data_IF_668473662119
#
_entry.id   IF_668473662119
#
_cell.length_a   1.000
_cell.length_b   1.000
_cell.length_c   1.000
_cell.angle_alpha   90.00
_cell.angle_beta   90.00
_cell.angle_gamma   90.00
#
_symmetry.space_group_name_H-M   'P 1'
#
loop_
_entity.id
_entity.type
_entity.pdbx_description
1 polymer ?
#
# COMPACT_ATOMS: atom_id res chain seq x y z
N UNK A 1 -0.53 20.66 -12.22
CA UNK A 1 0.18 21.69 -12.97
C UNK A 1 1.29 21.04 -13.73
N UNK A 2 1.25 21.53 -14.89
CA UNK A 2 2.16 20.83 -16.35
C UNK A 2 3.35 21.66 -15.63
N UNK A 3 4.45 20.76 -15.99
CA UNK A 3 5.45 21.65 -16.19
C UNK A 3 6.67 20.81 -17.11
N UNK A 4 8.00 21.94 -18.06
CA UNK A 4 8.47 21.20 -18.85
C UNK A 4 9.98 21.13 -18.07
N UNK A 5 10.51 20.19 -17.90
CA UNK A 5 12.04 20.09 -17.49
C UNK A 5 12.55 18.46 -18.27
N UNK A 6 13.68 18.71 -19.16
CA UNK A 6 14.47 18.85 -20.41
C UNK A 6 13.98 17.73 -21.28
N UNK A 7 13.13 18.60 -21.87
CA UNK A 7 12.06 18.05 -23.15
C UNK A 7 11.08 16.70 -22.61
N UNK A 8 11.08 16.60 -21.37
CA UNK A 8 9.44 15.98 -21.31
C UNK A 8 8.59 16.38 -20.24
N UNK A 9 7.23 16.20 -20.84
CA UNK A 9 5.59 16.69 -19.97
C UNK A 9 5.84 15.70 -18.83
N UNK A 10 5.81 16.42 -17.33
CA UNK A 10 5.52 15.81 -16.26
C UNK A 10 4.36 16.78 -16.35
N UNK A 11 3.22 15.49 -16.08
CA UNK A 11 2.05 16.27 -15.28
C UNK A 11 1.86 15.09 -13.43
N UNK A 12 1.93 16.80 -12.66
CA UNK A 12 2.34 16.57 -11.33
C UNK A 12 0.89 16.42 -10.96
N UNK A 13 0.96 15.55 -9.67
CA UNK A 13 -0.89 15.56 -9.32
C UNK A 13 -1.71 14.90 -9.79
N UNK A 14 -1.48 14.32 -11.46
CA UNK A 14 -2.24 13.31 -12.45
C UNK A 14 -2.72 12.02 -12.04
N UNK A 15 -2.09 11.40 -10.79
CA UNK A 15 -2.82 10.39 -10.34
C UNK A 15 -3.77 10.73 -9.19
N UNK A 16 -3.64 11.92 -8.19
CA UNK A 16 -4.98 12.32 -7.84
C UNK A 16 -6.06 12.96 -8.78
N UNK A 17 -5.58 13.88 -9.20
CA UNK A 17 -6.49 14.22 -10.23
C UNK A 17 -7.38 13.23 -10.88
N UNK A 18 -7.20 11.73 -11.63
CA UNK A 18 -7.32 11.16 -12.14
C UNK A 18 -8.23 9.95 -11.48
N UNK A 19 -7.72 9.50 -10.11
CA UNK A 19 -8.13 9.16 -9.45
C UNK A 19 -10.03 9.58 -9.34
N UNK A 20 -10.17 11.03 -9.00
CA UNK A 20 -11.02 11.76 -8.57
C UNK A 20 -12.12 12.07 -9.95
N UNK A 21 -11.33 12.03 -11.03
CA UNK A 21 -12.25 11.93 -12.19
C UNK A 21 -12.97 10.55 -12.84
N UNK A 22 -12.04 9.62 -12.61
CA UNK A 22 -12.87 8.05 -12.54
C UNK A 22 -13.46 7.96 -11.48
N UNK A 23 -13.95 8.67 -10.44
CA UNK A 23 -14.38 8.11 -9.25
C UNK A 23 -16.00 8.63 -9.85
N UNK A 24 -15.67 10.39 -9.69
CA UNK A 24 -17.00 10.78 -10.48
C UNK A 24 -17.66 10.29 -11.75
N UNK A 25 -16.81 9.63 -13.02
CA UNK A 25 -17.19 9.63 -14.09
C UNK A 25 -18.49 8.01 -13.74
N UNK A 26 -17.60 7.26 -13.14
CA UNK A 26 -17.93 6.02 -12.73
C UNK A 26 -19.40 5.90 -12.11
N UNK A 27 -19.65 6.92 -10.89
CA UNK A 27 -20.62 7.53 -10.42
C UNK A 27 -21.93 7.64 -11.39
N UNK A 28 -21.15 8.78 -12.00
CA UNK A 28 -22.39 9.20 -13.35
C UNK A 28 -23.02 8.00 -14.32
N UNK A 29 -22.46 7.20 -14.19
CA UNK A 29 -22.16 5.84 -15.13
C UNK A 29 -23.11 4.57 -14.26
N UNK A 30 -23.24 5.35 -12.82
CA UNK A 30 -24.21 4.01 -11.87
C UNK A 30 -23.40 2.61 -11.64
N UNK A 31 -22.03 3.14 -11.87
CA UNK A 31 -21.64 1.91 -11.06
C UNK A 31 -21.58 1.97 -9.60
N UNK A 32 -21.28 1.07 -8.32
CA UNK A 32 -21.75 0.78 -7.54
C UNK A 32 -20.35 1.95 -6.60
N UNK A 33 -20.85 2.30 -5.65
CA UNK A 33 -20.12 3.36 -4.45
C UNK A 33 -18.83 2.20 -4.74
N UNK A 34 -18.38 1.21 -3.85
CA UNK A 34 -17.57 0.35 -3.92
C UNK A 34 -16.94 0.10 -5.21
N UNK A 35 -17.54 -0.15 -6.34
CA UNK A 35 -16.03 -0.23 -7.56
C UNK A 35 -15.71 1.18 -7.60
N UNK A 36 -16.33 2.27 -7.76
CA UNK A 36 -16.14 3.60 -8.05
C UNK A 36 -14.70 3.68 -7.32
N UNK A 37 -14.89 3.82 -5.94
CA UNK A 37 -13.65 3.47 -4.86
C UNK A 37 -12.17 3.03 -5.27
N UNK A 38 -12.72 1.41 -5.69
CA UNK A 38 -11.62 0.49 -6.08
C UNK A 38 -10.94 0.85 -7.30
N UNK A 39 -11.65 1.47 -8.12
CA UNK A 39 -10.90 2.12 -9.27
C UNK A 39 -10.36 3.23 -9.06
N UNK A 40 -10.96 3.97 -8.65
CA UNK A 40 -10.04 5.42 -7.67
C UNK A 40 -8.66 5.37 -7.44
N UNK A 41 -8.73 4.12 -6.09
CA UNK A 41 -7.98 3.82 -5.51
C UNK A 41 -6.48 2.86 -6.58
N UNK A 42 -6.68 2.13 -7.42
CA UNK A 42 -5.42 1.75 -8.27
C UNK A 42 -5.38 2.65 -9.15
N UNK A 43 -5.93 3.85 -9.75
CA UNK A 43 -5.58 4.80 -10.42
C UNK A 43 -4.79 5.78 -9.50
N UNK A 44 -4.75 6.17 -8.46
CA UNK A 44 -4.25 6.60 -7.32
C UNK A 44 -2.67 6.12 -7.17
N UNK A 45 -2.71 4.57 -7.25
CA UNK A 45 -1.28 4.53 -6.91
C UNK A 45 -1.03 3.50 -7.82
N UNK A 46 -1.20 3.68 -9.10
CA UNK A 46 -0.34 2.78 -10.00
C UNK A 46 0.63 2.96 -10.29
N UNK A 47 1.47 3.97 -9.70
CA UNK A 47 2.56 4.63 -10.34
C UNK A 47 3.77 4.19 -9.03
N UNK A 48 2.82 3.82 -8.15
CA UNK A 48 3.73 3.09 -7.01
C UNK A 48 4.58 2.35 -6.97
N UNK A 49 4.42 1.41 -7.92
CA UNK A 49 5.42 0.17 -8.56
C UNK A 49 6.43 0.52 -9.63
N UNK A 50 6.02 1.80 -10.07
CA UNK A 50 7.36 1.91 -10.83
C UNK A 50 8.45 2.88 -9.93
N UNK A 51 7.70 3.32 -8.84
CA UNK A 51 9.06 3.59 -7.65
C UNK A 51 9.92 2.74 -7.12
N UNK A 52 9.30 1.70 -6.63
CA UNK A 52 9.46 0.04 -5.82
C UNK A 52 10.55 -0.18 -7.30
N UNK A 53 10.15 -0.17 -8.80
CA UNK A 53 11.39 -0.70 -9.56
C UNK A 53 12.34 -0.29 -9.46
N UNK A 54 12.60 1.15 -9.34
CA UNK A 54 14.04 1.68 -8.89
C UNK A 54 14.76 1.50 -8.17
N UNK A 55 14.37 0.79 -7.55
CA UNK A 55 15.25 0.20 -6.20
C UNK A 55 15.15 -1.16 -7.07
N UNK A 56 16.96 -1.47 -7.03
CA UNK A 56 17.40 -3.00 -6.79
C UNK A 56 16.92 -3.70 -6.28
N UNK A 57 16.88 -3.69 -4.92
CA UNK A 57 16.25 -4.79 -4.25
C UNK A 57 14.77 -4.44 -3.16
N UNK A 58 13.85 -4.02 -3.66
CA UNK A 58 12.76 -3.89 -2.55
C UNK A 58 12.74 -4.28 -1.03
N UNK A 59 12.63 -4.04 -0.23
CA UNK A 59 12.98 -4.85 1.13
C UNK A 59 10.99 -5.44 1.52
N UNK A 60 11.03 -6.42 1.99
CA UNK A 60 9.63 -6.57 2.67
C UNK A 60 8.76 -5.66 3.41
N UNK A 61 9.15 -5.01 3.99
CA UNK A 61 8.21 -3.74 4.31
C UNK A 61 7.59 -2.89 3.07
N UNK A 62 8.36 -2.25 2.41
CA UNK A 62 8.44 -1.53 1.25
C UNK A 62 7.30 -2.30 0.30
N UNK A 63 7.51 -3.81 -0.31
CA UNK A 63 6.47 -4.41 -0.81
C UNK A 63 5.52 -4.29 -0.15
N UNK A 64 4.95 -4.53 0.99
CA UNK A 64 3.95 -5.04 2.18
C UNK A 64 3.20 -3.39 1.93
N UNK A 65 3.52 -2.38 2.11
CA UNK A 65 3.26 -1.21 2.25
C UNK A 65 2.21 -0.55 0.79
N UNK A 66 2.98 -0.78 -0.38
CA UNK A 66 2.47 -0.88 -1.67
C UNK A 66 1.02 -2.07 -1.77
N UNK A 67 0.65 -2.77 -0.93
CA UNK A 67 -0.56 -3.74 -1.10
C UNK A 67 -1.42 -3.38 0.25
N UNK A 68 -0.50 -2.92 1.53
CA UNK A 68 -1.70 -1.99 2.46
C UNK A 68 -2.56 -1.01 1.83
N UNK A 69 -1.62 0.22 0.69
CA UNK A 69 -2.01 1.22 0.36
C UNK A 69 -2.84 0.79 -0.75
N UNK A 70 -2.61 0.19 -1.00
CA UNK A 70 -4.16 -0.23 -1.89
C UNK A 70 -5.27 -1.02 -1.55
N UNK A 71 -4.72 -1.61 -0.59
CA UNK A 71 -5.77 -3.09 0.11
C UNK A 71 -5.75 -4.21 -0.85
N UNK A 72 -6.12 -5.01 -0.03
CA UNK A 72 -5.85 -6.22 -0.43
C UNK A 72 -6.72 -7.28 -1.44
N UNK A 73 -7.77 -6.73 -1.79
CA UNK A 73 -8.52 -7.24 -2.91
C UNK A 73 -8.14 -6.55 -4.67
N UNK A 74 -7.57 -5.47 -4.05
CA UNK A 74 -6.63 -4.80 -5.03
C UNK A 74 -5.26 -4.99 -5.14
N UNK A 75 -5.05 -5.72 -4.38
CA UNK A 75 -3.40 -5.81 -4.29
C UNK A 75 -2.83 -6.69 -5.74
N UNK A 76 -3.16 -7.34 -6.15
CA UNK A 76 -3.09 -8.17 -7.66
C UNK A 76 -3.61 -7.37 -8.63
N UNK A 77 -4.29 -6.75 -8.79
CA UNK A 77 -4.76 -5.44 -9.52
C UNK A 77 -3.98 -4.56 -10.39
N UNK A 78 -3.19 -3.95 -8.87
CA UNK A 78 -1.95 -2.94 -9.05
C UNK A 78 -1.06 -3.37 -10.13
N UNK A 79 -0.71 -4.71 -9.92
CA UNK A 79 1.03 -4.87 -10.67
C UNK A 79 0.29 -5.20 -11.91
N UNK A 80 -0.51 -5.73 -12.14
CA UNK A 80 -1.18 -6.08 -13.74
C UNK A 80 -1.45 -4.46 -14.20
N UNK A 81 -1.81 -3.65 -13.51
CA UNK A 81 -2.36 -2.30 -14.16
C UNK A 81 -0.98 -1.46 -14.88
N UNK A 82 0.06 -1.58 -13.63
CA UNK A 82 1.45 -1.09 -13.68
C UNK A 82 1.97 -1.83 -15.18
N UNK A 83 1.62 -3.13 -15.06
CA UNK A 83 2.88 -3.57 -16.59
C UNK A 83 1.96 -3.09 -17.62
N UNK A 84 0.15 -3.08 -17.59
CA UNK A 84 -0.84 -3.07 -18.79
C UNK A 84 0.20 -1.02 -19.41
N UNK A 85 0.16 -0.29 -18.27
CA UNK A 85 0.53 1.01 -18.22
C UNK A 85 1.54 1.42 -18.80
N UNK A 86 2.83 0.82 -18.12
CA UNK A 86 4.15 0.84 -19.12
C UNK A 86 4.18 -0.01 -20.41
N UNK A 87 3.65 -0.95 -20.69
CA UNK A 87 3.88 -1.01 -22.13
C UNK A 87 3.14 -0.47 -23.29
N UNK A 88 1.50 0.34 -22.33
CA UNK A 88 0.64 1.24 -23.57
C UNK A 88 2.19 2.57 -23.76
N UNK A 89 2.78 2.85 -22.88
CA UNK A 89 3.50 4.29 -22.65
C UNK A 89 4.85 4.30 -23.27
N UNK A 90 5.62 3.12 -23.18
CA UNK A 90 6.97 2.75 -23.18
C UNK A 90 6.97 1.59 -24.99
N UNK A 91 5.74 1.04 -25.21
CA UNK A 91 5.73 0.61 -26.47
C UNK A 91 6.68 -0.69 -26.02
N UNK A 92 7.21 -1.17 -25.40
CA UNK A 92 7.79 -2.31 -25.14
C UNK A 92 8.07 -2.75 -23.41
N UNK A 93 9.00 -3.96 -23.79
CA UNK A 93 8.64 -4.44 -22.13
C UNK A 93 10.05 -4.01 -21.12
N UNK A 94 9.70 -3.65 -20.20
CA UNK A 94 10.00 -2.80 -18.85
C UNK A 94 10.52 -4.12 -18.00
N UNK A 95 11.70 -4.69 -18.59
CA UNK A 95 12.44 -5.74 -17.77
C UNK A 95 12.16 -6.18 -16.20
N UNK A 96 12.82 -4.44 -15.85
CA UNK A 96 12.96 -4.36 -14.14
C UNK A 96 11.65 -4.57 -13.38
N UNK A 97 10.66 -3.79 -14.39
CA UNK A 97 9.11 -3.97 -13.85
C UNK A 97 8.80 -5.23 -13.80
N UNK A 98 8.96 -6.30 -14.80
CA UNK A 98 8.64 -7.32 -14.96
C UNK A 98 8.83 -7.84 -13.52
N UNK A 99 10.45 -8.26 -13.84
CA UNK A 99 10.86 -9.07 -12.66
C UNK A 99 10.17 -8.81 -11.37
N UNK A 100 10.22 -7.31 -10.62
CA UNK A 100 9.26 -6.92 -9.95
C UNK A 100 8.14 -7.22 -9.35
N UNK A 101 7.21 -7.30 -10.68
CA UNK A 101 5.59 -8.40 -10.64
C UNK A 101 6.23 -9.41 -10.42
N UNK A 102 7.09 -10.02 -10.38
CA UNK A 102 6.94 -11.69 -10.26
C UNK A 102 7.82 -11.86 -9.22
N UNK A 103 8.18 -10.56 -8.63
CA UNK A 103 8.78 -11.22 -7.31
C UNK A 103 7.65 -9.94 -5.77
N UNK A 104 6.69 -9.49 -6.25
CA UNK A 104 6.20 -9.19 -6.06
C UNK A 104 4.82 -9.93 -5.76
N UNK A 105 4.46 -10.72 -6.62
CA UNK A 105 3.47 -11.68 -6.66
C UNK A 105 3.72 -13.13 -5.86
N UNK A 106 5.10 -13.43 -6.34
CA UNK A 106 5.72 -14.38 -4.89
C UNK A 106 5.41 -14.39 -3.39
N UNK A 107 5.89 -12.85 -2.74
CA UNK A 107 5.90 -12.08 -1.85
C UNK A 107 3.98 -12.11 -1.25
N UNK A 108 3.25 -12.26 -2.59
CA UNK A 108 1.96 -11.89 -1.85
C UNK A 108 1.05 -13.16 -1.60
N UNK A 109 1.07 -14.17 -2.23
CA UNK A 109 1.34 -15.53 -2.01
C UNK A 109 1.96 -16.46 -0.95
N UNK A 110 3.15 -16.20 -0.57
CA UNK A 110 3.45 -16.70 0.27
C UNK A 110 3.68 -16.47 1.22
N UNK A 111 3.59 -14.94 0.98
CA UNK A 111 3.94 -13.94 2.62
C UNK A 111 2.59 -12.86 3.28
N UNK A 112 2.23 -12.18 1.85
CA UNK A 112 1.37 -11.29 2.56
C UNK A 112 0.27 -11.61 2.57
N UNK A 113 -0.31 -12.74 2.11
CA UNK A 113 -2.40 -12.87 2.14
C UNK A 113 -2.16 -14.14 3.19
N UNK A 114 -0.89 -14.78 3.72
CA UNK A 114 -1.41 -15.38 4.35
C UNK A 114 -1.60 -14.62 6.32
N UNK A 115 -0.06 -14.07 6.01
CA UNK A 115 -0.60 -13.02 7.24
C UNK A 115 -1.58 -12.20 7.79
N UNK A 116 -2.28 -12.08 6.44
CA UNK A 116 -3.81 -11.19 6.53
C UNK A 116 -4.63 -11.80 6.96
N UNK A 117 -4.64 -13.09 6.70
CA UNK A 117 -5.69 -14.16 7.18
C UNK A 117 -5.51 -14.02 8.64
N UNK A 118 -4.74 -14.05 9.50
CA UNK A 118 -4.95 -13.81 10.71
C UNK A 118 -4.01 -13.14 11.63
N UNK A 119 -4.21 -11.73 12.04
CA UNK A 119 -3.47 -10.68 12.60
C UNK A 119 -3.36 -11.02 14.09
N UNK A 120 -1.87 -10.95 14.08
CA UNK A 120 -1.50 -11.04 15.22
C UNK A 120 -2.51 -10.62 17.01
N UNK A 121 -2.99 -9.22 16.70
CA UNK A 121 -3.86 -8.89 17.03
C UNK A 121 -4.57 -8.06 16.45
N UNK A 122 -5.90 -8.00 16.69
CA UNK A 122 -7.41 -7.43 15.78
C UNK A 122 -7.33 -5.91 16.76
N UNK A 123 -8.59 -5.51 15.87
CA UNK A 123 -8.70 -3.79 16.65
C UNK A 123 -9.10 -3.77 18.16
N UNK A 124 -10.05 -4.84 18.37
CA UNK A 124 -10.35 -5.18 19.73
C UNK A 124 -9.58 -5.51 20.93
N UNK A 125 -8.63 -6.79 20.53
CA UNK A 125 -7.33 -6.36 21.14
C UNK A 125 -6.37 -5.49 21.98
N UNK A 126 -6.34 -4.53 20.26
CA UNK A 126 -5.61 -3.47 20.26
C UNK A 126 -6.44 -2.34 21.82
N UNK A 127 -7.77 -1.70 21.43
CA UNK A 127 -8.41 -1.07 22.11
C UNK A 127 -8.05 -1.52 23.34
N UNK A 128 -8.43 -2.73 23.84
CA UNK A 128 -8.34 -3.34 24.92
C UNK A 128 -6.99 -3.19 26.17
N UNK A 129 -5.98 -3.83 25.36
CA UNK A 129 -4.83 -3.73 25.55
C UNK A 129 -4.10 -2.59 25.86
N UNK A 130 -4.47 -1.59 25.17
CA UNK A 130 -3.56 -0.50 25.28
C UNK A 130 -4.26 0.81 25.39
N UNK A 131 -5.49 0.78 25.61
CA UNK A 131 -6.51 1.75 26.19
C UNK A 131 -6.36 2.43 25.57
N UNK A 132 -6.95 2.26 24.09
CA UNK A 132 -7.13 3.59 23.09
C UNK A 132 -8.25 3.55 22.51
N UNK A 133 -9.10 4.62 22.46
CA UNK A 133 -10.61 4.35 21.18
C UNK A 133 -10.70 3.93 20.42
N UNK A 134 -11.14 3.95 19.49
CA UNK A 134 -11.60 3.12 18.09
C UNK A 134 -11.24 4.71 17.34
N UNK A 135 -10.39 4.11 16.12
CA UNK A 135 -9.82 5.27 15.51
C UNK A 135 -8.89 5.21 14.65
N UNK A 136 -8.20 6.53 14.07
CA UNK A 136 -6.81 5.44 13.51
C UNK A 136 -5.65 5.36 14.13
N UNK A 137 -6.23 5.79 15.89
CA UNK A 137 -4.63 5.32 16.27
C UNK A 137 -4.62 3.98 16.26
N UNK A 138 -5.61 2.82 16.14
CA UNK A 138 -5.60 1.76 15.98
C UNK A 138 -5.00 1.11 14.90
N UNK A 139 -5.58 2.37 13.71
CA UNK A 139 -4.78 1.55 12.12
C UNK A 139 -3.34 1.80 12.37
N UNK A 140 -2.88 2.97 13.17
CA UNK A 140 -1.90 3.03 13.09
C UNK A 140 -0.59 2.23 13.93
N UNK A 141 -1.27 1.17 14.45
CA UNK A 141 -0.79 0.20 16.30
C UNK A 141 -0.93 -0.98 14.97
N UNK A 142 -2.04 -1.17 14.18
CA UNK A 142 -1.82 -2.09 13.18
C UNK A 142 -0.56 -2.27 12.35
N UNK A 143 -0.62 -1.10 11.68
CA UNK A 143 0.45 -1.08 10.62
C UNK A 143 1.92 -1.19 11.71
N UNK A 144 2.02 -0.33 12.99
CA UNK A 144 2.96 -0.96 13.14
C UNK A 144 4.12 -2.29 13.95
N UNK A 145 2.27 -3.17 14.17
CA UNK A 145 3.17 -4.63 14.49
C UNK A 145 3.06 -5.10 13.32
N UNK A 146 2.43 -4.57 12.49
CA UNK A 146 1.95 -5.54 10.77
C UNK A 146 4.05 -5.39 10.26
N UNK A 147 4.47 -4.12 10.21
CA UNK A 147 5.70 -3.85 9.95
C UNK A 147 7.04 -4.49 10.93
N UNK A 148 6.36 -4.68 12.43
CA UNK A 148 7.51 -5.38 12.94
C UNK A 148 6.90 -7.05 12.62
N UNK A 149 6.44 -7.35 12.47
CA UNK A 149 6.45 -8.48 12.06
C UNK A 149 7.25 -9.12 10.54
N UNK A 150 6.89 -8.21 9.36
CA UNK A 150 7.70 -7.89 8.29
C UNK A 150 8.87 -8.07 8.38
N UNK A 151 9.46 -6.94 9.92
CA UNK A 151 11.30 -6.78 9.86
C UNK A 151 11.61 -8.27 10.75
N UNK A 152 10.88 -8.70 11.17
CA UNK A 152 10.84 -10.28 11.95
C UNK A 152 11.63 -9.97 13.42
N UNK A 153 11.47 -8.71 13.81
CA UNK A 153 11.45 -8.42 15.16
C UNK A 153 10.04 -8.49 16.59
N UNK A 154 8.79 -8.46 15.57
CA UNK A 154 7.84 -8.68 16.56
C UNK A 154 7.67 -10.76 15.74
N UNK A 155 7.32 -11.59 16.64
CA UNK A 155 7.08 -12.76 16.00
C UNK A 155 5.86 -13.35 17.00
N UNK A 156 5.52 -12.58 18.50
CA UNK A 156 4.22 -12.83 19.19
C UNK A 156 3.79 -11.62 19.54
N UNK A 157 2.12 -11.90 20.62
CA UNK A 157 1.71 -10.51 20.91
C UNK A 157 2.46 -10.07 21.73
N UNK A 158 3.38 -10.80 22.79
CA UNK A 158 4.12 -10.22 24.07
C UNK A 158 5.36 -9.74 23.26
N UNK A 159 5.63 -9.93 22.33
CA UNK A 159 7.17 -8.88 21.26
C UNK A 159 5.90 -7.44 20.82
N UNK A 160 4.64 -7.97 20.23
CA UNK A 160 4.13 -6.87 19.41
C UNK A 160 3.72 -5.30 20.85
N UNK A 161 2.93 -6.34 22.14
CA UNK A 161 2.70 -5.30 23.23
C UNK A 161 3.73 -4.19 23.85
N UNK A 162 5.08 -5.12 23.26
CA UNK A 162 6.74 -4.43 24.12
C UNK A 162 6.82 -2.96 23.15
N UNK A 163 6.84 -3.49 21.82
CA UNK A 163 7.34 -2.38 21.14
C UNK A 163 6.30 -1.56 20.66
N UNK A 164 4.52 -2.03 20.47
CA UNK A 164 4.04 -0.69 20.29
C UNK A 164 3.77 0.00 22.01
N UNK A 165 3.79 -0.38 23.54
CA UNK A 165 4.15 0.53 24.05
C UNK A 165 5.30 1.58 24.03
N UNK A 166 6.06 1.18 23.93
CA UNK A 166 8.20 1.61 23.46
C UNK A 166 7.43 2.97 22.60
N UNK A 167 6.84 2.24 21.56
CA UNK A 167 6.34 3.59 20.62
C UNK A 167 5.13 3.83 20.50
N UNK A 168 4.48 3.97 21.56
CA UNK A 168 3.68 5.32 21.87
C UNK A 168 3.99 6.25 22.99
N UNK A 169 5.04 5.65 23.75
CA UNK A 169 5.64 6.46 24.98
C UNK A 169 6.34 7.43 23.77
N UNK A 170 7.29 7.12 22.78
CA UNK A 170 8.07 8.12 22.19
C UNK A 170 6.87 9.32 21.56
N UNK A 171 5.93 9.00 21.31
CA UNK A 171 5.30 9.82 20.37
C UNK A 171 5.20 10.96 21.36
N UNK A 172 4.63 10.20 22.92
CA UNK A 172 4.02 11.43 24.30
C UNK A 172 5.05 12.42 24.84
N UNK A 173 6.37 12.03 24.00
CA UNK A 173 7.45 12.65 24.65
C UNK A 173 8.44 13.93 23.32
N UNK A 174 7.25 14.19 22.52
CA UNK A 174 7.22 15.13 21.69
C UNK A 174 6.57 15.95 21.42
N UNK A 175 6.17 16.81 22.06
CA UNK A 175 5.46 17.99 22.15
C UNK A 175 6.05 19.01 23.58
#
# INVERSE_FOLDING_TARGET
TMTHKHGALRFWGHEAMGARISRDMLLRLRFSRRTSLEVSNLVKNHHRLFGLAKLRNPGLRAKAHLFRAVGKDAGLDILFLSLADARATKGGEDRALYRLVQDMLAFYFETYSRKMEKPLMDGGEIMETFRVAEGRLVGEIMSEISDGIEEGHIKNKRQAVAVIRKWLSSRQGGN
#
